data_IF_397612134975
#
_entry.id   IF_397612134975
#
_cell.length_a   1.000
_cell.length_b   1.000
_cell.length_c   1.000
_cell.angle_alpha   90.00
_cell.angle_beta   90.00
_cell.angle_gamma   90.00
#
_symmetry.space_group_name_H-M   'P 1'
#
loop_
_entity.id
_entity.type
_entity.pdbx_description
1 polymer ?
#
# COMPACT_ATOMS: atom_id res chain seq x y z
N UNK A 1 7.28 -44.18 -6.13
CA UNK A 1 7.10 -45.47 -7.00
C UNK A 1 5.58 -45.57 -7.57
N UNK A 2 4.82 -45.09 -6.69
CA UNK A 2 3.28 -45.74 -7.26
C UNK A 2 3.00 -44.39 -8.33
N UNK A 3 3.30 -43.29 -8.20
CA UNK A 3 3.33 -42.15 -9.28
C UNK A 3 4.30 -43.10 -10.54
N UNK A 4 5.18 -42.99 -10.40
CA UNK A 4 6.21 -43.74 -11.90
C UNK A 4 4.81 -45.22 -12.77
N UNK A 5 4.53 -46.43 -11.62
CA UNK A 5 3.90 -47.48 -12.04
C UNK A 5 2.35 -46.93 -12.84
N UNK A 6 1.72 -45.91 -11.81
CA UNK A 6 0.64 -45.18 -12.63
C UNK A 6 0.73 -44.79 -14.17
N UNK A 7 1.60 -44.03 -14.77
CA UNK A 7 2.25 -43.63 -15.47
C UNK A 7 2.88 -44.40 -16.33
N UNK A 8 3.59 -45.75 -16.07
CA UNK A 8 3.51 -46.48 -16.88
C UNK A 8 2.95 -47.98 -17.38
N UNK A 9 0.94 -47.81 -16.47
CA UNK A 9 -0.19 -48.06 -16.83
C UNK A 9 -1.03 -47.51 -17.62
N UNK A 10 -0.50 -46.24 -17.95
CA UNK A 10 -0.77 -45.24 -19.21
C UNK A 10 -1.96 -44.50 -18.35
N UNK A 11 -1.42 -43.92 -17.17
CA UNK A 11 -3.04 -43.01 -16.54
C UNK A 11 -2.12 -41.62 -17.53
N UNK A 12 -3.39 -40.82 -17.18
CA UNK A 12 -3.55 -39.84 -17.91
C UNK A 12 -2.57 -38.56 -17.43
N UNK A 13 -1.37 -38.02 -17.79
CA UNK A 13 -0.14 -37.05 -17.26
C UNK A 13 -0.92 -36.03 -16.55
N UNK A 14 -1.72 -35.34 -17.33
CA UNK A 14 -2.50 -34.28 -17.27
C UNK A 14 -4.34 -34.22 -16.75
N UNK A 15 -4.73 -35.62 -16.46
CA UNK A 15 -5.67 -36.03 -16.01
C UNK A 15 -5.97 -34.76 -14.94
N UNK A 16 -7.45 -34.60 -14.50
CA UNK A 16 -8.07 -33.96 -13.70
C UNK A 16 -9.23 -33.88 -13.04
N UNK A 17 -8.71 -33.38 -11.38
CA UNK A 17 -9.95 -34.46 -11.00
C UNK A 17 -10.85 -33.23 -9.85
N UNK A 18 -11.81 -33.16 -10.32
CA UNK A 18 -12.38 -32.04 -10.10
C UNK A 18 -12.18 -30.57 -9.38
N UNK A 19 -11.91 -30.32 -8.50
CA UNK A 19 -11.74 -28.65 -7.63
C UNK A 19 -10.15 -28.96 -7.62
N UNK A 20 -9.48 -30.43 -7.53
CA UNK A 20 -8.25 -30.32 -6.82
C UNK A 20 -6.97 -30.38 -7.76
N UNK A 21 -7.44 -30.08 -9.23
CA UNK A 21 -5.93 -29.73 -10.25
C UNK A 21 -5.75 -30.58 -10.54
N UNK A 22 -4.36 -30.86 -11.38
CA UNK A 22 -3.51 -31.97 -11.88
C UNK A 22 -2.54 -32.10 -10.80
N UNK A 23 -2.16 -33.37 -11.19
CA UNK A 23 -0.78 -34.56 -10.50
C UNK A 23 0.18 -33.64 -10.15
N UNK A 24 0.79 -32.64 -11.33
CA UNK A 24 1.56 -31.80 -10.85
C UNK A 24 0.97 -30.60 -9.96
N UNK A 25 0.56 -30.40 -9.97
CA UNK A 25 -0.14 -28.98 -9.14
C UNK A 25 -0.67 -29.30 -7.65
N UNK A 26 -0.91 -30.75 -7.64
CA UNK A 26 -0.86 -31.45 -6.05
C UNK A 26 0.51 -31.41 -5.47
N UNK A 27 0.93 -31.98 -6.25
CA UNK A 27 2.70 -32.36 -6.07
C UNK A 27 3.62 -31.19 -5.34
N UNK A 28 3.21 -29.86 -6.22
CA UNK A 28 3.60 -28.39 -6.04
C UNK A 28 3.52 -27.92 -4.68
N UNK A 29 1.97 -28.00 -4.90
CA UNK A 29 1.63 -27.90 -3.18
C UNK A 29 2.30 -28.62 -1.70
N UNK A 30 2.45 -29.50 -2.10
CA UNK A 30 3.31 -30.35 -0.85
C UNK A 30 4.75 -30.15 -1.06
N UNK A 31 5.22 -29.55 -2.31
CA UNK A 31 6.86 -29.59 -2.26
C UNK A 31 7.56 -30.70 -2.35
N UNK A 32 6.36 -31.67 -3.14
CA UNK A 32 7.40 -33.24 -3.68
C UNK A 32 8.19 -32.96 -4.34
N UNK A 33 9.44 -32.59 -4.58
CA UNK A 33 10.51 -31.88 -5.90
C UNK A 33 10.97 -33.57 -6.59
N UNK A 34 10.38 -34.94 -5.79
CA UNK A 34 10.57 -36.08 -6.86
C UNK A 34 9.37 -36.39 -7.53
N UNK A 35 8.54 -36.03 -7.04
CA UNK A 35 7.04 -36.58 -7.62
C UNK A 35 6.87 -35.35 -8.92
N UNK A 36 7.24 -33.63 -8.51
CA UNK A 36 7.00 -32.79 -9.53
C UNK A 36 8.75 -33.27 -10.73
N UNK A 37 9.24 -33.65 -10.09
CA UNK A 37 10.62 -33.73 -11.93
C UNK A 37 10.25 -35.37 -12.30
N UNK A 38 9.20 -36.12 -11.58
CA UNK A 38 9.10 -37.34 -12.09
C UNK A 38 8.07 -37.03 -13.40
N UNK A 39 6.70 -36.18 -13.00
CA UNK A 39 5.65 -35.88 -13.52
C UNK A 39 6.25 -34.93 -15.04
N UNK A 40 6.71 -33.32 -14.89
CA UNK A 40 7.67 -33.31 -15.74
C UNK A 40 8.79 -33.78 -16.72
N UNK A 41 9.40 -34.63 -16.39
CA UNK A 41 10.12 -35.76 -17.30
C UNK A 41 9.40 -36.57 -17.87
N UNK A 42 8.26 -36.76 -17.65
CA UNK A 42 6.70 -37.93 -18.69
C UNK A 42 6.18 -36.39 -19.08
N UNK A 43 6.54 -35.45 -19.01
CA UNK A 43 5.85 -33.98 -20.54
C UNK A 43 4.43 -34.02 -19.75
N UNK A 44 4.20 -33.72 -18.02
CA UNK A 44 3.09 -32.67 -17.74
C UNK A 44 2.90 -31.61 -18.21
N UNK A 45 1.83 -31.13 -18.30
CA UNK A 45 2.05 -29.73 -18.93
C UNK A 45 2.37 -28.82 -17.53
N UNK A 46 3.40 -27.77 -17.50
CA UNK A 46 4.21 -26.97 -16.58
C UNK A 46 3.20 -25.61 -16.52
N UNK A 47 2.08 -25.45 -17.50
CA UNK A 47 1.18 -24.02 -17.29
C UNK A 47 0.18 -24.70 -17.02
N UNK A 48 -0.54 -25.94 -16.94
CA UNK A 48 -1.93 -26.28 -16.83
C UNK A 48 -2.53 -25.50 -15.64
N UNK A 49 -3.50 -25.28 -16.00
CA UNK A 49 -4.64 -24.33 -15.29
C UNK A 49 -5.86 -24.87 -15.30
N UNK A 50 -6.37 -26.31 -15.23
CA UNK A 50 -7.39 -27.13 -15.33
C UNK A 50 -8.42 -26.31 -14.18
N UNK A 51 -8.08 -26.03 -13.30
CA UNK A 51 -9.07 -24.92 -11.94
C UNK A 51 -8.89 -23.63 -11.75
N UNK A 52 -9.68 -23.19 -11.10
CA UNK A 52 -9.56 -21.71 -10.64
C UNK A 52 -8.38 -21.95 -9.56
N UNK A 53 -7.76 -22.63 -9.50
CA UNK A 53 -6.77 -22.42 -8.45
C UNK A 53 -5.53 -22.60 -8.68
N UNK A 54 -5.16 -22.03 -9.94
CA UNK A 54 -3.63 -21.45 -10.70
C UNK A 54 -3.31 -22.66 -11.42
N UNK A 55 -1.91 -22.36 -11.48
CA UNK A 55 -0.64 -22.98 -12.08
C UNK A 55 -0.05 -23.82 -10.92
N UNK A 56 0.68 -24.60 -11.42
CA UNK A 56 1.50 -25.48 -10.39
C UNK A 56 2.71 -24.94 -9.21
N UNK A 57 3.39 -23.58 -10.18
CA UNK A 57 3.94 -22.54 -9.56
C UNK A 57 3.13 -21.61 -8.34
N UNK A 58 2.56 -21.37 -8.71
CA UNK A 58 1.33 -20.60 -7.53
C UNK A 58 1.36 -20.93 -6.73
N UNK A 59 1.03 -22.69 -6.56
CA UNK A 59 0.53 -23.59 -5.65
C UNK A 59 1.76 -23.48 -4.71
N UNK A 60 3.58 -23.99 -5.53
CA UNK A 60 3.94 -23.84 -4.52
C UNK A 60 4.93 -22.84 -3.86
N UNK A 61 4.56 -21.58 -4.63
CA UNK A 61 5.37 -20.38 -3.93
C UNK A 61 4.06 -19.93 -3.10
N UNK A 62 3.11 -19.95 -3.24
CA UNK A 62 1.48 -19.60 -2.03
C UNK A 62 1.99 -21.04 -0.86
N UNK A 63 2.87 -21.90 -0.66
CA UNK A 63 2.56 -22.86 0.42
C UNK A 63 4.19 -22.52 0.82
N UNK A 64 5.27 -21.97 -0.18
CA UNK A 64 6.51 -21.17 0.37
C UNK A 64 7.89 -22.22 0.07
N UNK A 65 7.14 -23.66 -1.00
CA UNK A 65 8.13 -24.53 -1.54
C UNK A 65 8.99 -23.74 -2.66
N UNK A 66 9.78 -22.79 -2.33
CA UNK A 66 10.58 -21.86 -3.37
C UNK A 66 11.87 -23.04 -4.03
N UNK A 67 12.01 -24.24 -3.54
CA UNK A 67 13.09 -25.30 -4.40
C UNK A 67 12.04 -25.46 -5.08
N UNK A 68 10.63 -25.67 -5.09
CA UNK A 68 9.89 -26.66 -5.84
C UNK A 68 9.30 -25.51 -7.16
N UNK A 69 9.23 -24.34 -6.77
CA UNK A 69 9.14 -23.09 -7.93
C UNK A 69 10.12 -23.10 -8.44
N UNK A 70 11.74 -23.05 -7.89
CA UNK A 70 12.23 -23.24 -8.66
C UNK A 70 13.05 -24.37 -9.91
N UNK A 71 12.43 -25.30 -9.45
CA UNK A 71 12.74 -26.78 -10.71
C UNK A 71 10.93 -26.21 -11.59
N UNK A 72 10.24 -25.75 -11.03
CA UNK A 72 8.96 -25.91 -11.85
C UNK A 72 9.28 -24.52 -13.08
N UNK A 73 10.37 -23.12 -12.64
CA UNK A 73 10.95 -22.45 -13.28
C UNK A 73 11.67 -23.35 -14.51
N UNK A 74 12.97 -24.19 -13.70
CA UNK A 74 13.80 -24.49 -14.64
C UNK A 74 12.89 -24.96 -16.23
N UNK A 75 11.66 -25.35 -16.03
CA UNK A 75 10.94 -26.68 -16.36
C UNK A 75 9.98 -25.72 -17.90
N UNK A 76 10.03 -24.15 -17.67
CA UNK A 76 9.76 -23.58 -18.44
C UNK A 76 7.83 -22.80 -17.59
N UNK A 77 7.88 -22.89 -16.32
CA UNK A 77 6.13 -22.60 -15.70
C UNK A 77 6.62 -21.24 -16.43
N UNK A 78 5.57 -20.41 -16.29
CA UNK A 78 5.47 -19.17 -16.62
C UNK A 78 5.07 -17.90 -15.76
N UNK A 79 5.69 -17.18 -15.03
CA UNK A 79 5.52 -16.68 -13.42
C UNK A 79 4.15 -15.58 -13.89
N UNK A 80 4.16 -15.33 -15.12
CA UNK A 80 3.01 -14.45 -15.01
C UNK A 80 1.93 -14.98 -15.53
N UNK A 81 1.25 -15.82 -15.54
CA UNK A 81 0.55 -16.79 -16.05
C UNK A 81 -0.55 -16.51 -14.20
N UNK A 82 -1.90 -15.68 -14.07
CA UNK A 82 -2.79 -15.44 -12.83
C UNK A 82 -3.37 -16.77 -13.20
N UNK A 83 -3.78 -17.23 -11.52
CA UNK A 83 -4.89 -17.70 -11.20
C UNK A 83 -6.40 -17.53 -11.44
N UNK A 84 -7.53 -18.84 -11.58
CA UNK A 84 -8.83 -18.46 -12.21
C UNK A 84 -9.74 -17.56 -11.34
N UNK A 85 -9.20 -17.86 -9.97
CA UNK A 85 -10.12 -17.19 -9.11
C UNK A 85 -10.06 -15.83 -8.59
N UNK A 86 -8.72 -15.25 -8.23
CA UNK A 86 -8.62 -13.95 -7.44
C UNK A 86 -7.39 -12.92 -8.40
N UNK A 87 -7.36 -13.66 -9.74
CA UNK A 87 -6.42 -13.01 -10.87
C UNK A 87 -5.33 -13.32 -10.09
N UNK A 88 -4.93 -13.73 -8.98
CA UNK A 88 -3.75 -14.30 -8.37
C UNK A 88 -2.45 -14.12 -9.21
N UNK A 89 -0.95 -13.30 -9.34
CA UNK A 89 0.35 -13.39 -10.05
C UNK A 89 1.02 -14.49 -8.93
N UNK A 90 1.94 -15.16 -9.04
CA UNK A 90 3.00 -15.78 -8.08
C UNK A 90 3.38 -14.99 -7.33
N UNK A 91 3.84 -13.65 -8.12
CA UNK A 91 4.38 -12.34 -7.30
C UNK A 91 3.62 -11.80 -6.03
N UNK A 92 2.27 -11.75 -6.22
CA UNK A 92 1.42 -11.85 -5.08
C UNK A 92 0.89 -12.38 -4.65
N UNK A 93 1.55 -13.47 -4.31
CA UNK A 93 1.45 -15.11 -3.54
C UNK A 93 2.51 -15.43 -3.01
N UNK A 94 3.84 -14.68 -3.23
CA UNK A 94 4.98 -15.37 -2.70
C UNK A 94 5.22 -14.47 -1.31
N UNK A 95 5.33 -15.47 -0.73
CA UNK A 95 5.57 -14.88 1.13
C UNK A 95 6.58 -14.27 1.62
N UNK A 96 7.62 -14.36 0.97
CA UNK A 96 8.61 -13.61 1.38
C UNK A 96 9.66 -13.28 0.01
N UNK A 97 10.44 -12.19 0.48
CA UNK A 97 11.76 -11.75 -0.52
C UNK A 97 12.17 -13.13 -1.51
N UNK A 98 12.51 -13.85 -0.70
CA UNK A 98 13.19 -15.09 -1.40
C UNK A 98 12.54 -15.91 -2.38
N UNK A 99 11.62 -15.79 -2.60
CA UNK A 99 10.21 -16.38 -3.91
C UNK A 99 10.12 -15.14 -4.66
N UNK A 100 9.93 -13.42 -4.19
CA UNK A 100 9.89 -12.44 -4.73
C UNK A 100 11.38 -12.88 -5.70
N UNK A 101 12.36 -12.49 -5.63
CA UNK A 101 13.61 -12.77 -6.49
C UNK A 101 13.89 -13.81 -7.06
N UNK A 102 13.27 -14.71 -6.72
CA UNK A 102 13.55 -16.09 -6.96
C UNK A 102 12.71 -15.79 -8.58
N UNK A 103 11.32 -15.38 -8.87
CA UNK A 103 10.31 -15.07 -9.73
C UNK A 103 10.80 -14.08 -10.17
N UNK A 104 11.34 -12.90 -9.92
CA UNK A 104 11.57 -11.62 -10.39
C UNK A 104 13.06 -12.27 -11.37
N UNK A 105 13.95 -13.06 -11.17
CA UNK A 105 15.21 -13.69 -12.05
C UNK A 105 14.48 -14.65 -13.09
N UNK A 106 13.29 -14.65 -12.94
CA UNK A 106 13.07 -15.96 -14.20
C UNK A 106 11.73 -15.09 -14.97
N UNK A 107 11.83 -13.97 -14.58
CA UNK A 107 10.98 -13.32 -15.98
C UNK A 107 9.73 -12.62 -15.59
N UNK A 108 8.94 -12.99 -14.32
CA UNK A 108 7.87 -12.12 -13.43
C UNK A 108 7.93 -10.88 -14.00
N UNK A 109 6.89 -10.28 -14.14
CA UNK A 109 6.54 -8.86 -14.32
C UNK A 109 5.67 -8.44 -13.13
N UNK A 110 7.05 -7.49 -12.54
CA UNK A 110 6.71 -6.17 -11.06
C UNK A 110 5.67 -5.29 -11.38
N UNK A 111 5.00 -5.57 -12.62
CA UNK A 111 4.21 -3.90 -13.24
C UNK A 111 3.19 -4.65 -13.55
N UNK A 112 2.44 -5.71 -13.64
CA UNK A 112 1.92 -6.29 -13.78
C UNK A 112 0.38 -6.40 -12.92
N UNK A 113 -0.77 -5.51 -13.42
CA UNK A 113 -1.77 -5.06 -12.61
C UNK A 113 -2.96 -5.75 -12.65
N UNK A 114 -2.55 -7.44 -11.68
CA UNK A 114 -4.20 -7.69 -11.67
C UNK A 114 -5.35 -7.12 -11.03
N UNK A 115 -6.62 -7.03 -11.22
CA UNK A 115 -7.65 -6.21 -10.65
C UNK A 115 -7.32 -6.44 -9.42
N UNK A 116 -6.82 -7.27 -8.50
CA UNK A 116 -7.13 -6.56 -7.30
C UNK A 116 -5.76 -7.11 -5.93
N UNK A 117 -4.59 -7.94 -6.72
CA UNK A 117 -3.59 -8.86 -6.18
C UNK A 117 -2.30 -8.20 -6.43
N UNK A 118 -1.80 -7.11 -5.92
CA UNK A 118 -0.45 -6.37 -6.63
C UNK A 118 0.37 -7.14 -5.14
N UNK A 119 1.54 -7.36 -5.60
CA UNK A 119 2.95 -7.70 -5.02
C UNK A 119 3.15 -6.72 -4.09
N UNK A 120 3.20 -5.84 -4.69
CA UNK A 120 3.65 -4.35 -4.41
C UNK A 120 2.75 -3.78 -3.32
N UNK A 121 1.01 -3.84 -3.05
CA UNK A 121 0.90 -3.94 -1.69
C UNK A 121 0.52 -4.53 -1.01
N UNK A 122 1.15 -5.96 -1.23
CA UNK A 122 0.85 -6.93 -0.39
C UNK A 122 2.71 -7.16 0.56
N UNK A 123 3.40 -6.29 -0.39
CA UNK A 123 4.95 -6.03 0.52
C UNK A 123 4.60 -4.99 1.41
N UNK A 124 3.62 -3.49 0.99
CA UNK A 124 3.59 -2.68 1.91
C UNK A 124 3.08 -2.86 3.08
N UNK A 125 1.84 -3.59 2.70
CA UNK A 125 1.24 -4.26 4.32
C UNK A 125 1.80 -5.43 4.96
N UNK A 126 2.91 -5.59 4.91
CA UNK A 126 3.36 -6.46 5.47
C UNK A 126 4.84 -6.20 5.99
N UNK A 127 5.16 -4.86 5.86
CA UNK A 127 6.45 -3.90 6.12
C UNK A 127 7.17 -4.59 6.04
N UNK A 128 7.84 -5.42 4.65
CA UNK A 128 8.89 -5.71 4.08
C UNK A 128 9.56 -5.18 2.98
N UNK A 129 10.14 -4.32 3.81
CA UNK A 129 10.62 -3.43 2.94
C UNK A 129 11.90 -4.02 1.69
N UNK A 130 12.10 -4.73 1.78
CA UNK A 130 13.21 -5.70 0.88
C UNK A 130 12.64 -6.06 -0.29
N UNK A 131 11.29 -6.23 -0.18
CA UNK A 131 10.36 -6.77 -0.91
C UNK A 131 9.75 -5.77 -1.79
N UNK A 132 9.83 -4.69 -1.08
CA UNK A 132 9.06 -3.34 -1.70
C UNK A 132 10.62 -2.91 -2.54
N UNK A 133 11.34 -2.87 -2.13
CA UNK A 133 12.75 -2.68 -2.84
C UNK A 133 12.56 -3.06 -4.22
N UNK A 134 13.10 -4.42 -3.60
CA UNK A 134 12.88 -5.40 -5.16
C UNK A 134 12.02 -5.32 -6.42
N UNK A 135 11.00 -5.12 -5.96
CA UNK A 135 9.88 -4.78 -7.04
C UNK A 135 9.69 -3.75 -7.50
N UNK A 136 9.91 -2.61 -6.69
CA UNK A 136 10.23 -0.84 -7.46
C UNK A 136 11.34 -0.90 -8.35
N UNK A 137 12.46 -1.68 -8.30
CA UNK A 137 13.53 -1.97 -8.89
C UNK A 137 13.27 -2.79 -10.03
N UNK A 138 12.38 -3.53 -10.36
CA UNK A 138 11.91 -4.25 -11.47
C UNK A 138 10.78 -3.69 -12.06
N UNK A 139 10.52 -2.46 -11.55
CA UNK A 139 9.65 -1.40 -12.01
C UNK A 139 7.98 -1.46 -11.75
N UNK A 140 7.89 -2.51 -10.72
CA UNK A 140 6.64 -2.03 -10.29
C UNK A 140 6.38 -0.49 -9.61
N UNK A 141 5.05 -0.14 -10.11
CA UNK A 141 4.12 0.73 -10.14
C UNK A 141 4.47 1.66 -8.75
N UNK A 142 5.12 2.55 -8.26
CA UNK A 142 5.14 3.05 -7.18
C UNK A 142 3.53 3.88 -6.77
N UNK A 143 2.53 4.37 -7.77
CA UNK A 143 1.69 4.80 -7.76
C UNK A 143 0.68 3.66 -7.40
N UNK A 144 0.38 2.38 -7.45
CA UNK A 144 -0.43 1.39 -7.31
C UNK A 144 -1.34 1.88 -6.16
N UNK A 145 -3.05 1.34 -6.70
CA UNK A 145 -3.73 1.94 -5.64
C UNK A 145 -5.13 0.82 -6.38
N UNK A 146 -6.05 0.63 -5.47
CA UNK A 146 -7.44 0.02 -5.60
C UNK A 146 -8.48 0.87 -4.92
N UNK A 147 -9.71 0.33 -4.79
CA UNK A 147 -10.35 1.33 -4.40
C UNK A 147 -10.36 1.46 -2.80
N UNK A 148 -9.59 0.91 -2.35
CA UNK A 148 -9.20 0.92 -0.64
C UNK A 148 -7.83 1.01 -0.50
N UNK A 149 -6.93 0.75 -1.03
CA UNK A 149 -5.57 1.19 -0.66
C UNK A 149 -5.20 2.09 -2.13
N UNK A 150 -4.13 2.81 -1.31
CA UNK A 150 -2.92 3.85 -2.28
C UNK A 150 -2.03 3.39 -1.55
N UNK A 151 -0.87 3.12 -1.85
CA UNK A 151 0.72 2.71 -1.77
C UNK A 151 1.24 3.92 -0.74
N UNK A 152 0.94 5.34 -0.95
CA UNK A 152 2.06 6.08 -0.64
C UNK A 152 1.34 6.56 0.78
N UNK A 153 0.18 6.66 0.90
CA UNK A 153 -0.71 6.88 2.28
C UNK A 153 -0.99 5.35 2.86
N UNK A 154 -1.17 4.72 2.36
CA UNK A 154 -0.87 3.25 3.52
C UNK A 154 0.45 3.51 3.98
N UNK A 155 1.48 3.11 3.37
CA UNK A 155 2.80 3.44 4.32
C UNK A 155 2.92 4.60 5.77
N UNK A 156 2.43 5.29 4.87
CA UNK A 156 1.87 6.75 5.93
C UNK A 156 1.27 6.38 7.29
N UNK A 157 0.37 6.42 6.93
CA UNK A 157 -1.12 5.50 7.83
C UNK A 157 0.24 4.24 8.70
N UNK A 158 0.63 3.31 8.27
CA UNK A 158 1.59 2.36 8.78
C UNK A 158 2.80 2.62 9.92
N UNK A 159 3.45 4.20 9.26
CA UNK A 159 4.43 4.81 9.96
C UNK A 159 5.57 4.19 9.83
N UNK A 160 5.64 3.66 8.35
CA UNK A 160 7.02 3.48 7.60
C UNK A 160 7.95 4.18 6.80
N UNK A 161 8.81 4.52 7.54
CA UNK A 161 9.43 5.84 6.91
C UNK A 161 10.24 5.58 5.76
N UNK A 162 10.95 3.94 5.93
CA UNK A 162 11.74 3.72 5.05
C UNK A 162 10.95 3.13 3.74
N UNK A 163 9.70 2.78 3.66
CA UNK A 163 9.02 2.46 2.97
C UNK A 163 8.46 3.82 2.00
N UNK A 164 8.37 4.42 2.97
CA UNK A 164 7.23 5.68 2.44
C UNK A 164 8.36 6.44 1.56
N UNK A 165 9.86 6.59 2.36
CA UNK A 165 11.14 6.89 1.05
C UNK A 165 11.71 6.29 0.10
N UNK A 166 11.27 4.69 0.20
CA UNK A 166 11.44 3.81 -1.23
C UNK A 166 10.40 4.10 -2.14
N UNK A 167 9.22 4.45 -1.61
CA UNK A 167 8.41 4.91 -3.24
C UNK A 167 8.30 6.27 -3.20
N UNK A 168 8.94 7.18 -2.70
CA UNK A 168 9.24 8.31 -3.07
C UNK A 168 10.80 8.61 -4.10
N UNK A 169 11.65 7.75 -3.50
CA UNK A 169 12.87 7.66 -4.45
C UNK A 169 12.33 6.86 -5.80
N UNK A 170 11.45 5.87 -6.13
CA UNK A 170 10.69 5.01 -6.98
C UNK A 170 10.15 6.27 -7.95
N UNK A 171 9.95 7.31 -7.10
CA UNK A 171 9.05 8.44 -8.33
C UNK A 171 7.18 8.76 -7.76
N UNK A 172 6.86 7.55 -6.64
CA UNK A 172 6.06 8.55 -6.40
C UNK A 172 4.76 9.19 -6.39
N UNK A 173 3.86 10.05 -6.68
CA UNK A 173 3.24 11.11 -6.81
C UNK A 173 3.15 11.38 -5.22
N UNK A 174 3.59 12.69 -5.13
CA UNK A 174 3.84 13.01 -3.94
C UNK A 174 2.54 13.47 -3.11
N UNK A 175 1.65 14.14 -4.04
CA UNK A 175 0.10 14.60 -3.56
C UNK A 175 -0.71 12.96 -3.61
N UNK A 176 -0.18 12.21 -3.76
CA UNK A 176 -0.85 10.98 -3.88
C UNK A 176 -2.02 10.44 -5.04
N UNK A 177 -2.71 9.20 -5.18
CA UNK A 177 -3.52 9.22 -6.30
C UNK A 177 -4.93 10.01 -6.01
N UNK A 178 -5.46 10.28 -4.86
CA UNK A 178 -6.76 10.53 -4.19
C UNK A 178 -6.75 11.81 -3.67
N UNK A 179 -7.94 12.18 -4.56
CA UNK A 179 -8.55 13.72 -3.97
C UNK A 179 -9.17 13.71 -2.19
N UNK A 180 -9.22 12.53 -2.00
CA UNK A 180 -9.14 12.35 -0.33
C UNK A 180 -8.08 11.71 0.38
N UNK A 181 -7.66 11.47 -0.33
CA UNK A 181 -6.59 10.23 0.55
C UNK A 181 -4.75 11.35 0.11
N UNK A 182 -4.55 12.57 0.96
CA UNK A 182 -3.78 13.37 0.09
C UNK A 182 -2.11 13.16 1.52
N UNK A 183 -1.31 12.51 0.97
CA UNK A 183 -0.07 12.52 1.98
C UNK A 183 0.09 13.30 2.83
N UNK A 184 0.89 14.34 2.42
CA UNK A 184 0.90 15.62 3.45
C UNK A 184 -0.54 15.81 4.75
N UNK A 185 -1.62 15.88 4.21
CA UNK A 185 -2.79 15.87 5.28
C UNK A 185 -2.77 15.00 6.28
N UNK A 186 -2.19 13.62 5.75
CA UNK A 186 -2.45 12.18 6.40
C UNK A 186 -0.96 12.22 7.50
N UNK A 187 -0.16 12.91 7.10
CA UNK A 187 1.30 12.97 7.64
C UNK A 187 1.04 13.94 8.96
N UNK A 188 0.16 15.15 8.46
CA UNK A 188 -0.35 16.27 9.55
C UNK A 188 -1.27 15.78 10.46
N UNK A 189 -2.09 15.07 9.99
CA UNK A 189 -3.21 14.59 10.92
C UNK A 189 -2.82 12.82 11.80
N UNK A 190 -1.30 12.56 11.82
CA UNK A 190 -1.14 11.58 12.37
C UNK A 190 0.20 12.04 13.28
N UNK A 191 0.69 13.34 13.57
CA UNK A 191 1.62 14.23 13.87
C UNK A 191 2.86 13.75 13.69
N UNK A 192 2.65 13.04 12.53
CA UNK A 192 4.35 12.11 11.87
C UNK A 192 5.65 13.44 11.12
N UNK A 193 6.66 14.17 12.19
CA UNK A 193 7.27 15.22 11.67
C UNK A 193 8.31 14.91 10.81
N UNK A 194 8.84 13.78 10.84
CA UNK A 194 9.82 13.39 9.73
C UNK A 194 9.52 12.72 8.70
N UNK A 195 8.34 12.44 8.62
CA UNK A 195 7.41 11.80 7.05
C UNK A 195 7.00 13.41 6.31
N UNK A 196 6.50 14.12 7.51
CA UNK A 196 5.97 15.71 6.90
C UNK A 196 7.09 16.12 6.20
N UNK A 197 8.19 16.13 6.80
CA UNK A 197 9.50 17.03 6.39
C UNK A 197 10.09 15.95 5.23
N UNK A 198 9.80 14.86 5.30
CA UNK A 198 9.91 14.19 3.98
C UNK A 198 9.46 14.14 2.66
N UNK A 199 8.14 14.25 2.73
CA UNK A 199 7.08 14.77 1.85
C UNK A 199 7.24 16.16 1.28
N UNK A 200 7.54 17.08 2.12
CA UNK A 200 8.45 18.82 1.67
C UNK A 200 9.49 18.86 0.85
N UNK A 201 10.22 17.99 1.18
CA UNK A 201 11.83 18.27 0.85
C UNK A 201 11.27 17.10 -0.67
N UNK A 202 10.18 16.64 -1.26
CA UNK A 202 10.14 15.77 -2.38
C UNK A 202 8.74 16.83 -3.16
N UNK A 203 8.89 17.80 -2.61
CA UNK A 203 8.04 19.16 -3.15
C UNK A 203 6.28 18.72 -3.02
N UNK A 204 6.43 18.40 -1.71
CA UNK A 204 4.39 18.36 -1.27
C UNK A 204 4.35 19.68 -1.02
N UNK A 205 3.03 20.13 -1.45
CA UNK A 205 2.67 21.41 -1.39
C UNK A 205 1.61 21.83 -0.31
N UNK A 206 2.30 22.34 0.91
CA UNK A 206 1.82 22.31 2.07
C UNK A 206 0.44 23.09 2.47
N UNK A 207 0.18 23.55 1.45
CA UNK A 207 -1.17 24.30 1.49
C UNK A 207 -2.34 23.24 0.59
N UNK A 208 -2.20 22.45 0.24
CA UNK A 208 -3.13 21.14 0.00
C UNK A 208 -4.37 21.24 0.55
N UNK A 209 -5.43 21.51 0.12
CA UNK A 209 -6.90 21.26 1.01
C UNK A 209 -7.71 20.42 0.53
N UNK A 210 -8.19 19.17 1.19
CA UNK A 210 -9.50 18.32 1.07
C UNK A 210 -10.87 19.03 1.49
N UNK A 211 -11.49 18.40 1.55
CA UNK A 211 -13.26 18.69 1.58
C UNK A 211 -13.25 18.07 2.93
N UNK A 212 -12.51 17.16 3.45
CA UNK A 212 -12.65 15.80 4.76
C UNK A 212 -12.21 16.58 5.94
N UNK A 213 -10.72 16.91 5.68
CA UNK A 213 -9.87 17.04 6.81
C UNK A 213 -9.35 18.71 6.69
N UNK A 214 -9.24 19.11 5.38
CA UNK A 214 -9.05 20.47 5.41
C UNK A 214 -7.24 20.43 4.92
N UNK A 215 -6.84 21.63 4.95
CA UNK A 215 -5.48 21.49 4.49
C UNK A 215 -4.62 20.48 5.59
N UNK A 216 -2.89 20.22 5.52
CA UNK A 216 -2.44 20.13 6.64
C UNK A 216 -2.53 20.88 7.94
N UNK A 217 -2.32 22.29 8.07
CA UNK A 217 -2.10 22.62 8.95
C UNK A 217 -3.87 22.94 10.00
N UNK A 218 -4.85 22.86 9.44
CA UNK A 218 -6.19 22.38 9.79
C UNK A 218 -5.89 20.93 10.10
N UNK A 219 -5.15 20.29 9.84
CA UNK A 219 -5.79 18.42 10.40
C UNK A 219 -4.30 18.47 11.55
N UNK A 220 -2.93 19.52 11.62
CA UNK A 220 -2.26 19.22 12.41
C UNK A 220 -2.98 20.01 14.22
N UNK A 221 -3.62 20.98 13.82
CA UNK A 221 -4.49 21.77 14.57
C UNK A 221 -5.62 21.00 15.65
N UNK A 222 -5.94 20.61 14.41
CA UNK A 222 -7.38 19.59 15.09
C UNK A 222 -7.05 18.37 15.85
N UNK A 223 -5.78 18.14 15.88
CA UNK A 223 -5.55 16.69 16.36
C UNK A 223 -4.13 16.61 17.65
N UNK A 224 -3.84 18.21 18.12
CA UNK A 224 -3.12 18.55 18.46
C UNK A 224 -1.60 18.14 18.33
N UNK A 225 -0.85 18.15 16.92
CA UNK A 225 0.16 17.77 16.43
C UNK A 225 0.33 19.46 16.38
N UNK A 226 1.29 19.58 18.08
CA UNK A 226 2.32 21.50 17.54
C UNK A 226 3.43 21.16 17.26
N UNK A 227 4.16 19.96 17.27
CA UNK A 227 5.37 20.36 16.61
C UNK A 227 5.27 20.24 15.12
N UNK A 228 4.24 19.60 14.42
CA UNK A 228 3.83 19.55 12.87
C UNK A 228 2.95 20.80 12.23
N UNK A 229 2.51 21.52 13.48
CA UNK A 229 1.81 22.60 13.17
C UNK A 229 2.85 24.00 13.06
N UNK A 230 4.27 23.88 13.81
CA UNK A 230 5.01 24.49 14.11
C UNK A 230 5.80 24.17 12.42
N UNK A 231 5.98 22.96 11.64
CA UNK A 231 6.88 22.74 10.51
C UNK A 231 6.02 23.15 9.34
N UNK A 232 4.88 23.23 9.71
CA UNK A 232 4.13 23.76 8.29
C UNK A 232 3.96 25.09 8.23
N UNK A 233 4.01 25.92 9.34
CA UNK A 233 4.07 27.01 9.21
C UNK A 233 5.24 27.83 8.77
N UNK A 234 6.21 27.37 9.39
CA UNK A 234 7.56 27.54 9.00
C UNK A 234 7.83 27.35 7.39
N UNK A 235 6.93 26.47 6.60
CA UNK A 235 7.15 26.00 5.74
C UNK A 235 6.32 26.68 4.59
N UNK A 236 6.01 27.96 4.98
CA UNK A 236 4.64 28.78 4.19
C UNK A 236 3.46 27.99 4.57
N UNK A 237 2.84 27.08 5.26
CA UNK A 237 1.52 27.17 5.19
C UNK A 237 0.64 28.38 5.47
N UNK A 238 -0.25 28.97 4.98
CA UNK A 238 -1.66 29.50 4.78
C UNK A 238 -2.09 29.52 6.18
N UNK A 239 -1.71 30.23 7.32
CA UNK A 239 -2.56 30.59 8.59
C UNK A 239 -3.54 30.50 8.64
N UNK A 240 -4.60 31.15 7.70
CA UNK A 240 -6.02 31.44 7.87
C UNK A 240 -6.15 30.76 6.88
N UNK A 241 -5.86 29.66 6.39
CA UNK A 241 -6.61 28.64 5.07
C UNK A 241 -8.20 28.20 5.70
N UNK A 242 -9.14 27.85 4.93
CA UNK A 242 -10.82 27.72 5.26
C UNK A 242 -11.23 25.85 4.79
N UNK A 243 -11.80 25.64 5.91
CA UNK A 243 -12.17 24.30 5.59
C UNK A 243 -13.94 24.50 5.89
N UNK A 244 -14.71 24.39 5.01
CA UNK A 244 -16.30 24.24 5.54
C UNK A 244 -16.54 23.83 6.68
N UNK A 245 -15.85 22.63 6.74
CA UNK A 245 -16.23 21.59 8.41
C UNK A 245 -15.18 21.82 9.21
N UNK A 246 -14.52 22.50 9.41
CA UNK A 246 -13.33 22.53 10.17
C UNK A 246 -13.21 24.32 10.64
N UNK A 247 -13.55 25.21 9.49
CA UNK A 247 -13.13 26.82 9.46
C UNK A 247 -11.58 26.80 9.38
N UNK A 248 -11.13 27.36 10.46
CA UNK A 248 -10.00 28.00 10.12
C UNK A 248 -8.66 27.01 10.73
N UNK A 249 -7.75 27.25 10.85
CA UNK A 249 -6.58 26.15 11.84
C UNK A 249 -6.74 26.63 13.01
N UNK A 250 -7.27 27.96 13.67
CA UNK A 250 -7.46 28.72 15.08
C UNK A 250 -8.39 28.28 15.37
N UNK A 251 -9.55 28.17 14.84
CA UNK A 251 -10.75 27.24 14.46
C UNK A 251 -11.15 25.76 15.28
N UNK A 252 -10.21 25.44 14.17
CA UNK A 252 -9.60 23.79 14.28
C UNK A 252 -9.34 23.58 16.05
N UNK A 253 -8.32 24.63 16.54
CA UNK A 253 -7.32 24.31 17.44
C UNK A 253 -8.36 24.51 19.00
N UNK A 254 -9.01 25.90 18.76
CA UNK A 254 -9.60 26.07 19.78
C UNK A 254 -10.86 25.12 20.52
N UNK A 255 -11.83 24.68 18.97
CA UNK A 255 -12.82 23.52 19.23
C UNK A 255 -11.89 22.47 20.00
N UNK A 256 -11.02 21.76 19.37
CA UNK A 256 -10.29 20.56 20.00
C UNK A 256 -9.74 20.82 21.17
N UNK A 257 -9.40 21.99 21.98
CA UNK A 257 -8.95 22.75 23.08
C UNK A 257 -7.29 22.97 23.29
N UNK A 258 -6.61 22.86 21.82
CA UNK A 258 -5.44 22.64 22.22
C UNK A 258 -5.05 24.47 22.15
N UNK A 259 -4.35 25.02 23.13
CA UNK A 259 -4.15 26.08 23.51
C UNK A 259 -2.95 26.66 23.21
N UNK A 260 -2.09 25.75 23.25
CA UNK A 260 -0.76 25.91 22.42
C UNK A 260 -0.41 26.31 20.99
N UNK A 261 -1.54 25.38 20.24
CA UNK A 261 -1.63 25.52 19.20
C UNK A 261 -2.39 26.71 18.70
N UNK A 262 -2.80 27.37 19.61
CA UNK A 262 -4.20 28.59 19.32
C UNK A 262 -2.95 29.86 19.53
N UNK A 263 -2.04 29.51 20.80
CA UNK A 263 -1.03 30.31 20.87
C UNK A 263 -0.30 30.56 19.52
N UNK A 264 0.59 29.28 19.02
CA UNK A 264 0.92 29.86 17.63
C UNK A 264 0.24 30.33 16.52
N UNK A 265 -0.62 29.53 16.37
CA UNK A 265 -1.45 30.31 15.22
C UNK A 265 -1.53 31.74 15.42
N UNK A 266 -2.13 32.27 16.30
CA UNK A 266 -1.70 33.96 16.67
C UNK A 266 -0.45 34.05 16.38
N UNK A 267 1.02 33.71 16.75
CA UNK A 267 1.76 34.40 16.90
C UNK A 267 2.39 34.37 15.15
N UNK A 268 1.90 33.78 14.64
CA UNK A 268 1.89 33.58 13.21
C UNK A 268 0.67 34.39 12.34
N UNK A 269 0.10 34.97 13.22
CA UNK A 269 -0.68 36.24 12.92
C UNK A 269 -2.25 35.24 12.57
N UNK A 270 -2.69 34.20 13.07
CA UNK A 270 -4.39 33.94 12.60
C UNK A 270 -5.30 35.25 12.96
N UNK A 271 -6.17 35.47 12.17
CA UNK A 271 -7.31 36.39 12.30
C UNK A 271 -8.24 35.58 13.44
N UNK A 272 -8.25 35.81 14.86
CA UNK A 272 -9.56 35.41 15.24
C UNK A 272 -10.86 35.66 14.86
N UNK A 273 -11.43 36.65 14.16
CA UNK A 273 -12.68 37.05 13.78
C UNK A 273 -12.94 36.62 12.48
N UNK A 274 -12.23 35.52 11.87
CA UNK A 274 -12.33 34.88 10.55
C UNK A 274 -13.14 33.78 11.03
N UNK A 275 -15.02 34.16 10.69
CA UNK A 275 -15.42 33.35 10.95
C UNK A 275 -15.45 31.75 9.95
N UNK A 276 -16.35 30.92 11.03
CA UNK A 276 -17.45 29.60 9.66
C UNK A 276 -18.51 30.55 9.26
N UNK A 277 -18.30 30.67 8.04
CA UNK A 277 -19.77 31.47 6.56
C UNK A 277 -20.47 29.84 6.87
N UNK A 278 -21.40 29.71 8.23
CA UNK A 278 -22.58 29.35 7.72
C UNK A 278 -22.72 28.22 9.49
N UNK A 279 -23.90 29.12 10.08
CA UNK A 279 -24.38 28.37 11.33
C UNK A 279 -24.15 28.18 12.52
N UNK A 280 -22.83 28.07 13.00
CA UNK A 280 -22.28 28.15 13.75
C UNK A 280 -21.45 29.33 14.63
N UNK A 281 -21.78 29.55 15.60
CA UNK A 281 -21.01 31.35 16.64
C UNK A 281 -19.75 30.50 17.12
N UNK A 282 -18.21 31.28 16.94
CA UNK A 282 -17.20 31.21 17.39
C UNK A 282 -16.92 30.99 18.61
N UNK A 283 -16.69 29.17 19.01
CA UNK A 283 -15.97 28.93 20.42
C UNK A 283 -15.29 29.85 21.20
N UNK A 284 -14.28 30.69 20.11
CA UNK A 284 -13.18 31.26 20.34
C UNK A 284 -13.98 33.25 20.88
N UNK A 285 -14.77 33.42 20.81
CA UNK A 285 -15.78 34.78 21.27
C UNK A 285 -17.00 34.37 22.32
N UNK A 286 -17.13 33.13 22.49
CA UNK A 286 -18.18 32.88 24.12
C UNK A 286 -17.54 32.53 25.20
N UNK A 287 -15.82 33.18 25.08
CA UNK A 287 -15.47 33.03 26.04
C UNK A 287 -15.63 34.47 26.66
N UNK A 288 -15.22 35.21 25.73
CA UNK A 288 -15.20 36.64 25.93
C UNK A 288 -16.56 37.65 25.98
N UNK A 289 -17.03 37.45 26.91
CA UNK A 289 -18.12 38.53 27.58
C UNK A 289 -19.12 38.74 27.53
N UNK A 290 -20.58 38.68 27.01
CA UNK A 290 -21.99 38.65 27.18
C UNK A 290 -21.91 40.08 28.22
N UNK A 291 -21.16 41.03 27.61
CA UNK A 291 -22.03 42.76 28.35
C UNK A 291 -21.70 43.80 26.76
N UNK A 292 -22.98 43.56 26.36
CA UNK A 292 -23.37 45.20 25.62
C UNK A 292 -24.71 44.82 25.69
N UNK A 293 -25.80 45.45 25.58
CA UNK A 293 -26.23 46.45 26.66
C UNK A 293 -27.36 46.13 26.92
#
# INVERSE_FOLDING_TARGET
EIAKTLLEAGADIDGTYASSGTALQCAAERGDNATVELLLDWGANVNAKPSGRGTALIAAIRNGHTDTAGLLLQRDADPNQLDGYNCCSALSTAPDFSAIELLLNHGADASQKPKDTHALIKAIQRLDEKSVQILLDHGADPDIHTSSFDALTSAIHLGSYPIIKLLLEAGATVRGTSKANIPIIAAAANGQDEILTLLIEYGADVNLSNELQGSPLIAAASRGHLSTAYILLTCGALVDCFNKHHGTPLIAAAVAGEMEIAALLMEYGADPTRMVRAGYSSPILAGRGTKTV
#
